data_IF_872202255774
#
_entry.id   IF_872202255774
#
_cell.length_a   1.000
_cell.length_b   1.000
_cell.length_c   1.000
_cell.angle_alpha   90.00
_cell.angle_beta   90.00
_cell.angle_gamma   90.00
#
_symmetry.space_group_name_H-M   'P 1'
#
loop_
_entity.id
_entity.type
_entity.pdbx_description
1 polymer ?
#
# COMPACT_ATOMS: atom_id res chain seq x y z
N UNK A 1 -16.80 -4.20 0.41
CA UNK A 1 -16.18 -4.73 -0.78
C UNK A 1 -15.11 -4.15 -0.80
N UNK A 2 -14.03 -4.90 -1.28
CA UNK A 2 -12.83 -4.77 -2.11
C UNK A 2 -12.94 -4.70 -3.07
N UNK A 3 -12.12 -3.65 -4.31
CA UNK A 3 -11.46 -4.05 -5.50
C UNK A 3 -10.90 -5.06 -5.37
N UNK A 4 -10.67 -5.19 -6.92
CA UNK A 4 -9.41 -6.31 -7.62
C UNK A 4 -8.06 -5.97 -7.24
N UNK A 5 -8.21 -4.85 -7.12
CA UNK A 5 -6.66 -4.33 -6.55
C UNK A 5 -6.93 -3.81 -5.48
N UNK A 6 -7.52 -4.29 -4.37
CA UNK A 6 -7.63 -4.34 -2.67
C UNK A 6 -7.95 -3.36 -2.09
N UNK A 7 -8.04 -2.48 -3.39
CA UNK A 7 -9.02 -0.99 -2.80
C UNK A 7 -10.61 -0.69 -2.09
N UNK A 8 -10.61 -0.01 -0.80
CA UNK A 8 -11.66 0.25 -0.08
C UNK A 8 -12.75 1.05 -1.21
N UNK A 9 -13.85 1.15 -0.58
CA UNK A 9 -14.97 2.64 -0.96
C UNK A 9 -14.40 3.90 -0.86
N UNK A 10 -13.04 4.00 0.17
CA UNK A 10 -12.53 5.04 0.43
C UNK A 10 -11.57 4.76 -0.66
N UNK A 11 -11.14 6.23 -1.94
CA UNK A 11 -10.15 5.88 -2.72
C UNK A 11 -9.26 6.48 -1.87
N UNK A 12 -7.92 6.07 -2.69
CA UNK A 12 -6.79 5.62 -2.45
C UNK A 12 -6.40 4.78 -0.67
N UNK A 13 -7.34 4.13 -0.13
CA UNK A 13 -7.14 3.32 0.83
C UNK A 13 -7.23 1.79 0.44
N UNK A 14 -6.25 1.56 0.50
CA UNK A 14 -5.90 -0.20 0.61
C UNK A 14 -5.93 -1.05 1.36
N UNK A 15 -6.51 -2.18 1.45
CA UNK A 15 -6.27 -3.44 2.57
C UNK A 15 -5.75 -4.31 1.88
N UNK A 16 -4.55 -4.75 2.58
CA UNK A 16 -3.65 -5.88 2.03
C UNK A 16 -3.16 -7.40 3.13
N UNK A 17 -3.70 -8.60 3.11
CA UNK A 17 -2.92 -9.07 3.92
C UNK A 17 -4.35 -10.53 4.67
N UNK A 18 -4.04 -10.59 5.81
CA UNK A 18 -5.47 -11.78 5.96
C UNK A 18 -6.52 -10.71 6.30
N UNK A 19 -6.70 -9.41 6.54
CA UNK A 19 -7.85 -8.75 6.77
C UNK A 19 -8.56 -8.61 5.27
N UNK A 20 -7.91 -9.25 4.23
CA UNK A 20 -8.24 -9.01 2.53
C UNK A 20 -9.28 -10.71 2.55
N UNK A 21 -9.43 -11.22 3.19
CA UNK A 21 -9.99 -12.90 3.57
C UNK A 21 -9.22 -13.72 2.97
N UNK A 22 -7.81 -13.74 2.59
CA UNK A 22 -7.12 -14.76 1.72
C UNK A 22 -6.22 -15.10 2.72
N UNK A 23 -6.60 -15.84 3.42
CA UNK A 23 -5.33 -16.68 4.54
C UNK A 23 -4.17 -17.21 3.30
N UNK A 24 -2.63 -17.04 3.59
CA UNK A 24 -1.52 -17.51 3.21
C UNK A 24 -0.71 -16.33 3.45
N UNK A 25 0.37 -16.87 3.95
CA UNK A 25 1.62 -15.83 3.48
C UNK A 25 1.91 -15.27 2.26
N UNK A 26 1.87 -15.88 1.46
CA UNK A 26 2.64 -15.76 -0.15
C UNK A 26 1.04 -14.68 -0.93
N UNK A 27 0.12 -14.93 -0.18
CA UNK A 27 -1.32 -13.94 -0.72
C UNK A 27 -0.78 -12.94 -0.03
N UNK A 28 -0.82 -12.51 1.12
CA UNK A 28 0.05 -11.36 1.85
C UNK A 28 0.96 -10.68 1.28
N UNK A 29 1.73 -11.43 0.58
CA UNK A 29 3.04 -10.55 0.32
C UNK A 29 2.58 -9.91 -1.45
N UNK A 30 2.03 -10.65 -2.39
CA UNK A 30 1.44 -10.72 -3.16
C UNK A 30 0.68 -9.36 -3.30
N UNK A 31 -0.35 -9.49 -2.46
CA UNK A 31 -1.47 -8.03 -2.20
C UNK A 31 -0.47 -6.75 -1.74
N UNK A 32 0.45 -7.12 -0.92
CA UNK A 32 0.91 -5.98 -0.86
C UNK A 32 2.15 -5.26 -1.66
N UNK A 33 2.60 -6.08 -2.60
CA UNK A 33 3.33 -5.41 -3.98
C UNK A 33 2.35 -5.06 -4.65
N UNK A 34 0.98 -5.94 -5.31
CA UNK A 34 0.04 -5.30 -6.35
C UNK A 34 -0.34 -4.14 -5.89
N UNK A 35 -1.07 -3.65 -4.67
CA UNK A 35 -0.99 -2.53 -3.89
C UNK A 35 -0.55 -1.28 -4.10
N UNK A 36 1.09 -1.22 -3.81
CA UNK A 36 2.14 -0.38 -4.27
C UNK A 36 2.15 -0.42 -5.96
N UNK A 37 2.27 -1.17 -6.68
CA UNK A 37 1.65 -1.03 -7.80
C UNK A 37 0.82 0.36 -8.83
N UNK A 38 -0.27 -0.23 -7.65
CA UNK A 38 -1.49 0.72 -8.39
C UNK A 38 -1.18 1.72 -7.37
N UNK A 39 -1.03 2.41 -6.55
CA UNK A 39 -0.44 3.46 -5.99
C UNK A 39 0.41 4.35 -6.48
N UNK A 40 1.82 3.69 -6.91
CA UNK A 40 2.73 4.02 -8.04
C UNK A 40 2.02 4.99 -9.29
N UNK A 41 1.20 4.28 -10.02
CA UNK A 41 0.61 4.29 -10.78
C UNK A 41 0.05 5.85 -11.12
N UNK A 42 -0.72 6.27 -9.69
CA UNK A 42 -1.91 7.25 -9.51
C UNK A 42 -0.99 8.41 -9.03
N UNK A 43 -0.17 7.73 -8.07
CA UNK A 43 0.71 9.50 -7.41
C UNK A 43 1.21 10.28 -8.37
N UNK A 44 1.88 9.89 -9.93
CA UNK A 44 1.92 11.19 -10.42
C UNK A 44 1.27 11.81 -10.76
N UNK A 45 0.11 11.81 -10.86
CA UNK A 45 -1.27 12.37 -10.88
C UNK A 45 -1.67 13.17 -9.82
N UNK A 46 -1.23 11.97 -8.08
CA UNK A 46 -1.50 13.58 -7.28
C UNK A 46 -0.62 14.33 -6.82
N UNK A 47 1.01 14.07 -7.02
CA UNK A 47 1.85 15.06 -6.67
C UNK A 47 1.63 16.11 -7.41
N UNK A 48 1.13 16.37 -8.53
CA UNK A 48 1.03 17.65 -9.09
C UNK A 48 -0.09 18.81 -7.94
N UNK A 49 -0.71 18.43 -7.39
CA UNK A 49 -1.83 19.27 -6.87
C UNK A 49 -1.84 18.66 -4.96
N UNK A 50 -0.21 17.81 -4.81
CA UNK A 50 -0.03 18.08 -2.96
C UNK A 50 1.28 19.11 -2.81
N UNK A 51 1.09 19.27 -1.29
CA UNK A 51 2.32 20.13 -1.40
C UNK A 51 3.80 19.50 -0.71
N UNK A 52 4.50 20.64 -0.71
CA UNK A 52 6.18 20.07 -1.45
C UNK A 52 6.75 18.70 -0.19
N UNK A 53 5.80 18.47 1.49
CA UNK A 53 5.97 18.11 2.58
C UNK A 53 5.20 16.82 3.00
N UNK A 54 5.21 16.05 1.53
CA UNK A 54 3.60 14.89 1.74
C UNK A 54 4.35 13.88 1.43
N UNK A 55 4.23 12.21 2.48
CA UNK A 55 4.57 11.17 2.08
C UNK A 55 3.31 10.32 0.90
N UNK A 56 4.31 9.65 0.05
CA UNK A 56 3.46 9.05 -0.79
C UNK A 56 2.64 7.96 -0.62
N UNK A 57 3.47 7.31 0.29
CA UNK A 57 2.07 6.14 0.91
C UNK A 57 2.57 6.26 2.44
N UNK A 58 1.29 5.65 3.31
CA UNK A 58 1.58 5.35 4.46
C UNK A 58 1.02 3.78 4.51
N UNK A 59 1.83 2.99 5.61
CA UNK A 59 1.78 1.77 5.94
C UNK A 59 1.46 1.29 7.04
N UNK A 60 0.40 0.81 7.46
CA UNK A 60 -0.10 0.53 8.90
C UNK A 60 0.04 -0.78 9.31
N UNK A 61 0.95 -1.23 9.97
CA UNK A 61 0.95 -2.26 10.03
C UNK A 61 2.67 -3.13 9.56
N UNK A 62 3.70 -3.97 10.03
CA UNK A 62 4.88 -4.56 9.39
C UNK A 62 4.40 -6.32 9.97
N UNK A 63 3.40 -6.58 9.49
CA UNK A 63 3.19 -8.41 8.82
C UNK A 63 3.89 -8.66 7.37
N UNK A 64 3.71 -10.00 7.30
CA UNK A 64 4.40 -9.93 5.45
C UNK A 64 3.56 -8.61 4.36
N UNK A 65 2.12 -8.86 4.78
CA UNK A 65 2.27 -7.55 3.62
C UNK A 65 2.50 -6.58 4.15
N UNK A 66 2.56 -5.72 5.11
CA UNK A 66 3.25 -4.27 5.62
C UNK A 66 4.66 -4.30 5.16
N UNK A 67 5.71 -5.34 5.18
CA UNK A 67 7.03 -5.67 4.83
C UNK A 67 6.87 -5.51 3.46
N UNK A 68 6.57 -6.34 2.71
CA UNK A 68 6.22 -7.04 1.65
C UNK A 68 5.67 -4.95 0.57
N UNK A 69 5.23 -4.07 1.10
CA UNK A 69 4.75 -3.07 0.65
C UNK A 69 5.97 -2.39 0.99
N UNK A 70 6.45 -2.12 2.26
CA UNK A 70 7.65 -1.60 2.33
C UNK A 70 8.50 -1.56 1.29
N UNK A 71 9.24 -3.00 1.09
CA UNK A 71 10.14 -3.43 0.08
C UNK A 71 9.86 -2.84 -1.12
N UNK A 72 8.40 -3.11 -1.37
CA UNK A 72 8.08 -2.69 -3.06
C UNK A 72 7.80 -0.86 -2.83
N UNK A 73 7.67 -0.47 -2.46
CA UNK A 73 7.45 0.95 -2.07
C UNK A 73 9.11 1.83 -2.34
N UNK A 74 10.02 1.21 -1.76
CA UNK A 74 11.43 1.31 -1.81
C UNK A 74 12.19 1.17 -3.73
N UNK A 75 11.77 0.45 -4.05
CA UNK A 75 11.82 -0.31 -5.66
C UNK A 75 10.94 0.59 -5.81
N UNK A 76 9.58 0.92 -5.61
CA UNK A 76 9.25 2.37 -7.00
C UNK A 76 9.77 3.59 -6.57
N UNK A 77 10.76 3.96 -6.10
CA UNK A 77 11.26 5.26 -5.19
C UNK A 77 10.18 6.31 -4.87
N UNK A 78 9.03 5.22 -3.81
CA UNK A 78 8.00 6.11 -3.00
C UNK A 78 8.50 6.71 -2.02
N UNK A 79 7.93 8.11 -1.41
CA UNK A 79 8.51 8.45 -0.13
C UNK A 79 6.98 7.46 0.63
N UNK A 80 7.71 7.03 2.22
CA UNK A 80 6.78 6.19 2.72
C UNK A 80 7.17 6.05 4.24
N UNK A 81 6.26 5.92 4.71
CA UNK A 81 6.21 5.50 6.52
C UNK A 81 5.43 4.24 6.91
N UNK A 82 6.12 3.52 7.75
CA UNK A 82 5.31 2.09 8.17
C UNK A 82 5.21 2.67 9.69
N UNK A 83 4.34 2.15 10.03
CA UNK A 83 3.23 2.49 11.24
C UNK A 83 3.08 1.36 11.84
N UNK A 84 3.48 0.80 12.74
CA UNK A 84 2.71 -0.29 14.17
C UNK A 84 2.39 0.56 15.38
N UNK A 85 1.19 -0.54 15.58
CA UNK A 85 0.36 0.37 16.58
C UNK A 85 1.16 -0.23 17.86
N UNK A 86 1.33 0.56 18.39
CA UNK A 86 1.91 0.28 19.87
C UNK A 86 0.04 0.87 20.95
#
# INVERSE_FOLDING_TARGET
>A
MLSPQCETNVPNLFIAGELGGLALIKNAINQGRDCVDTVATRIKALRASSGADTWDLLIVGTGPAGISTSLRAIERKLTYVTIVGT
#
